data_IF_338610900241
#
_entry.id   IF_338610900241
#
_cell.length_a   1.000
_cell.length_b   1.000
_cell.length_c   1.000
_cell.angle_alpha   90.00
_cell.angle_beta   90.00
_cell.angle_gamma   90.00
#
_symmetry.space_group_name_H-M   'P 1'
#
loop_
_entity.id
_entity.type
_entity.pdbx_description
1 polymer ?
#
# COMPACT_ATOMS: atom_id res chain seq x y z
N UNK A 1 -8.88 4.46 12.72
CA UNK A 1 -8.02 3.53 13.22
C UNK A 1 -7.25 3.35 12.19
N UNK A 2 -6.02 3.50 12.34
CA UNK A 2 -4.91 3.34 11.21
C UNK A 2 -3.66 1.92 11.46
N UNK A 3 -3.23 1.36 10.37
CA UNK A 3 -2.84 0.09 10.20
C UNK A 3 -1.79 0.40 9.09
N UNK A 4 0.08 0.08 9.79
CA UNK A 4 0.87 0.32 8.75
C UNK A 4 1.00 -1.11 8.13
N UNK A 5 1.37 -1.21 7.24
CA UNK A 5 1.03 -2.63 6.07
C UNK A 5 2.69 -2.61 5.50
N UNK A 6 2.97 -3.86 5.60
CA UNK A 6 4.79 -4.46 4.58
C UNK A 6 4.92 -5.18 4.16
N UNK A 7 5.39 -6.00 3.34
CA UNK A 7 6.13 -7.06 3.50
C UNK A 7 7.37 -7.44 2.93
N UNK A 8 8.22 -8.24 2.94
CA UNK A 8 9.85 -8.61 2.41
C UNK A 8 9.47 -10.09 2.18
N UNK A 9 10.43 -10.44 1.16
CA UNK A 9 11.20 -11.53 0.57
C UNK A 9 12.29 -11.48 1.70
N UNK A 10 12.30 -13.38 1.55
CA UNK A 10 13.59 -13.53 2.34
C UNK A 10 15.28 -12.72 2.05
N UNK A 11 15.23 -12.31 0.86
CA UNK A 11 16.37 -11.56 0.17
C UNK A 11 16.23 -10.20 1.09
N UNK A 12 15.21 -9.40 1.40
CA UNK A 12 15.05 -8.63 1.85
C UNK A 12 15.38 -8.54 3.68
N UNK A 13 15.51 -9.51 3.97
CA UNK A 13 15.06 -10.04 6.25
C UNK A 13 16.32 -9.19 6.66
N UNK A 14 17.01 -8.51 6.20
CA UNK A 14 17.95 -8.36 7.13
C UNK A 14 17.83 -6.43 7.20
N UNK A 15 17.23 -6.19 6.10
CA UNK A 15 17.33 -4.62 5.88
C UNK A 15 15.50 -4.32 6.49
N UNK A 16 14.64 -5.31 6.52
CA UNK A 16 13.43 -5.45 6.92
C UNK A 16 13.32 -5.20 8.51
N UNK A 17 14.06 -6.15 9.34
CA UNK A 17 14.17 -6.51 10.67
C UNK A 17 14.25 -5.23 10.84
N UNK A 18 15.21 -4.35 10.65
CA UNK A 18 15.94 -3.51 10.78
C UNK A 18 14.15 -2.28 10.86
N UNK A 19 13.80 -1.85 9.34
CA UNK A 19 13.65 -0.65 9.08
C UNK A 19 11.73 -1.42 9.50
N UNK A 20 11.44 -2.56 9.96
CA UNK A 20 10.31 -3.18 10.46
C UNK A 20 10.65 -2.51 12.03
N UNK A 21 11.51 -2.67 13.09
CA UNK A 21 11.22 -2.15 14.07
C UNK A 21 11.18 -0.83 14.49
N UNK A 22 11.60 -0.21 13.48
CA UNK A 22 11.16 1.42 13.17
C UNK A 22 9.66 1.83 12.75
N UNK A 23 9.23 1.20 12.36
CA UNK A 23 7.61 1.02 12.37
C UNK A 23 6.84 1.25 13.05
N UNK A 24 7.51 -0.75 13.70
CA UNK A 24 6.41 -0.95 14.98
C UNK A 24 6.48 -0.15 16.56
N UNK A 25 8.34 1.02 16.55
CA UNK A 25 8.26 2.02 17.71
C UNK A 25 6.96 3.55 17.22
N UNK A 26 7.33 3.26 15.80
CA UNK A 26 6.06 4.60 15.20
C UNK A 26 4.68 3.93 15.60
N UNK A 27 4.42 3.20 15.08
CA UNK A 27 2.93 2.30 15.40
C UNK A 27 2.58 2.11 17.05
N UNK A 28 3.38 2.13 17.98
CA UNK A 28 3.26 1.86 19.10
C UNK A 28 2.93 3.37 19.53
N UNK A 29 4.02 4.08 19.24
CA UNK A 29 3.67 5.55 20.05
C UNK A 29 2.27 6.71 19.41
N UNK A 30 1.66 5.82 18.04
CA UNK A 30 0.54 6.33 17.98
C UNK A 30 -0.93 5.07 18.12
N UNK A 31 -0.62 4.20 18.86
CA UNK A 31 -1.75 3.56 18.54
C UNK A 31 -2.17 2.70 17.60
N UNK A 32 -1.32 2.67 16.62
CA UNK A 32 -1.74 2.17 14.79
C UNK A 32 -1.69 0.69 14.80
N UNK A 33 -2.39 -0.18 14.30
CA UNK A 33 -2.11 -1.60 14.04
C UNK A 33 -0.53 -1.95 13.01
N UNK A 34 0.25 -3.15 13.14
CA UNK A 34 1.29 -3.11 12.18
C UNK A 34 1.03 -4.71 11.78
N UNK A 35 1.07 -5.09 10.41
CA UNK A 35 1.29 -6.34 9.66
C UNK A 35 2.01 -6.46 8.82
N UNK A 36 3.09 -7.13 8.77
CA UNK A 36 4.15 -7.51 7.98
C UNK A 36 4.04 -8.93 7.02
N UNK A 37 3.47 -9.22 6.07
CA UNK A 37 4.03 -10.30 5.39
C UNK A 37 5.31 -10.79 5.09
N UNK A 38 5.97 -12.02 6.08
CA UNK A 38 7.15 -12.42 5.81
C UNK A 38 7.62 -13.88 5.04
N UNK A 39 6.43 -14.60 5.37
CA UNK A 39 5.99 -16.30 4.43
C UNK A 39 4.73 -16.10 3.86
N UNK A 40 4.71 -17.06 2.90
CA UNK A 40 3.31 -16.93 2.03
C UNK A 40 2.85 -16.55 1.24
N UNK A 41 4.49 -15.98 0.53
CA UNK A 41 3.50 -15.72 -0.83
C UNK A 41 4.14 -16.77 -1.65
N UNK A 42 2.68 -16.55 -2.54
CA UNK A 42 2.86 -17.47 -3.70
C UNK A 42 3.92 -17.16 -4.63
N UNK A 43 4.05 -18.73 -5.21
CA UNK A 43 5.40 -18.80 -6.16
C UNK A 43 5.13 -18.16 -7.33
N UNK A 44 3.66 -18.40 -7.51
CA UNK A 44 3.34 -18.09 -9.16
C UNK A 44 3.65 -16.63 -9.20
N UNK A 45 3.38 -15.52 -8.31
CA UNK A 45 3.11 -14.36 -8.42
C UNK A 45 4.44 -13.77 -8.06
N UNK A 46 4.86 -12.93 -9.26
CA UNK A 46 5.85 -11.62 -8.32
C UNK A 46 5.81 -11.23 -7.14
N UNK A 47 6.31 -10.84 -6.20
CA UNK A 47 6.29 -10.74 -5.27
C UNK A 47 5.98 -9.17 -5.06
N UNK A 48 5.47 -8.13 -5.87
CA UNK A 48 4.75 -6.88 -6.20
C UNK A 48 3.19 -6.78 -6.54
N UNK A 49 2.56 -8.33 -6.67
CA UNK A 49 1.59 -8.41 -7.11
C UNK A 49 0.78 -9.17 -5.59
N UNK A 50 1.36 -10.33 -4.88
CA UNK A 50 1.36 -10.74 -3.52
C UNK A 50 0.83 -9.85 -2.98
N UNK A 51 2.20 -8.24 -3.11
CA UNK A 51 1.01 -7.06 -1.72
C UNK A 51 -0.31 -6.72 -2.17
N UNK A 52 -1.06 -7.10 -2.98
CA UNK A 52 -2.22 -6.00 -3.28
C UNK A 52 -3.04 -7.22 -3.20
N UNK A 53 -2.91 -8.69 -3.00
CA UNK A 53 -3.82 -9.63 -2.32
C UNK A 53 -3.52 -9.18 -0.70
N UNK A 54 -2.33 -9.20 -0.57
CA UNK A 54 -2.19 -9.48 1.13
C UNK A 54 -2.67 -8.17 1.92
N UNK A 55 -3.23 -6.95 0.98
CA UNK A 55 -3.51 -5.54 1.71
C UNK A 55 -5.10 -5.79 1.60
N UNK A 56 -5.43 -6.65 0.60
CA UNK A 56 -7.14 -6.71 0.62
C UNK A 56 -7.37 -7.69 1.84
N UNK A 57 -6.32 -9.18 2.20
CA UNK A 57 -6.75 -9.66 3.01
C UNK A 57 -6.60 -9.01 4.67
N UNK A 58 -5.74 -8.59 4.79
CA UNK A 58 -5.82 -7.28 6.13
C UNK A 58 -7.52 -6.55 6.11
N UNK A 59 -7.28 -5.92 4.75
CA UNK A 59 -8.74 -5.01 5.11
C UNK A 59 -9.85 -5.94 5.59
N UNK A 60 -10.04 -7.14 5.03
CA UNK A 60 -10.85 -7.98 4.95
C UNK A 60 -11.40 -8.10 6.68
N UNK A 61 -10.26 -8.43 6.91
CA UNK A 61 -10.00 -8.83 8.63
C UNK A 61 -9.61 -7.90 9.43
N UNK A 62 -9.76 -6.88 9.20
CA UNK A 62 -9.51 -5.47 9.98
C UNK A 62 -10.65 -4.16 9.74
N UNK A 63 -11.74 -4.56 9.99
CA UNK A 63 -12.87 -4.09 9.69
C UNK A 63 -13.05 -2.77 10.43
N UNK A 64 -12.59 -2.24 11.53
CA UNK A 64 -12.25 -1.35 12.83
C UNK A 64 -11.26 -0.05 12.18
N UNK A 65 -10.45 -0.73 11.30
CA UNK A 65 -9.04 0.20 10.18
C UNK A 65 -9.49 0.71 9.16
N UNK A 66 -9.88 2.49 9.58
CA UNK A 66 -10.36 2.80 8.32
C UNK A 66 -9.07 3.19 7.68
N UNK A 67 -7.83 3.58 7.67
CA UNK A 67 -6.99 3.80 6.64
C UNK A 67 -5.60 2.46 6.79
N UNK A 68 -5.06 2.05 5.61
CA UNK A 68 -4.24 0.92 6.01
C UNK A 68 -3.25 1.65 4.76
N UNK A 69 -1.90 2.15 5.43
CA UNK A 69 -0.73 2.56 4.67
C UNK A 69 0.50 1.65 4.51
N UNK A 70 0.26 1.29 3.30
CA UNK A 70 1.71 0.25 2.62
C UNK A 70 2.28 1.50 2.75
N UNK A 71 3.70 1.00 3.21
CA UNK A 71 5.01 1.01 3.36
C UNK A 71 6.31 0.05 2.69
N UNK A 72 7.19 0.49 2.09
CA UNK A 72 8.18 -0.41 1.45
C UNK A 72 8.92 -0.69 2.69
N UNK A 73 9.26 -1.97 2.76
CA UNK A 73 10.20 -2.63 3.65
C UNK A 73 11.27 -2.11 3.99
N UNK A 74 11.80 -1.22 2.38
CA UNK A 74 13.41 -0.42 2.73
C UNK A 74 13.24 0.84 2.97
N UNK A 75 11.85 1.26 3.29
CA UNK A 75 11.44 2.84 4.28
C UNK A 75 12.21 2.92 5.59
N UNK A 76 12.46 3.60 5.93
CA UNK A 76 12.45 4.34 7.76
C UNK A 76 11.40 5.78 7.89
N UNK A 77 10.88 5.58 9.01
CA UNK A 77 10.36 6.91 9.14
C UNK A 77 11.00 7.69 10.16
N UNK A 78 11.30 8.89 9.93
CA UNK A 78 12.25 9.94 10.30
C UNK A 78 12.13 10.94 11.23
N UNK A 79 10.36 11.07 11.34
CA UNK A 79 9.76 11.84 11.94
C UNK A 79 8.75 11.25 12.74
N UNK A 80 8.82 10.79 13.80
CA UNK A 80 7.90 10.19 14.90
C UNK A 80 6.98 11.09 15.69
N UNK A 81 6.69 12.50 15.48
CA UNK A 81 5.82 13.68 15.95
C UNK A 81 4.81 13.74 14.61
N UNK A 82 5.27 13.19 13.52
CA UNK A 82 4.16 13.24 12.14
C UNK A 82 3.05 12.41 12.43
N UNK A 83 2.01 12.56 12.50
CA UNK A 83 0.50 11.36 12.69
C UNK A 83 0.15 11.13 11.16
N UNK A 84 -0.12 9.85 11.25
CA UNK A 84 -0.34 9.31 9.72
C UNK A 84 -2.09 9.90 9.07
N UNK A 85 -2.89 10.94 10.31
CA UNK A 85 -3.76 11.23 10.26
C UNK A 85 -3.53 12.72 9.49
N UNK A 86 -2.67 13.24 9.55
CA UNK A 86 -1.95 14.72 8.52
C UNK A 86 -1.62 14.01 6.88
N UNK A 87 -1.57 12.79 6.38
CA UNK A 87 -1.58 12.91 5.25
C UNK A 87 -3.37 11.98 4.40
N UNK A 88 -3.98 12.11 5.49
CA UNK A 88 -5.51 11.38 5.11
C UNK A 88 -5.95 12.26 5.01
N UNK A 89 -7.01 12.11 4.02
CA UNK A 89 -8.27 12.67 3.67
C UNK A 89 -9.39 12.27 3.71
N UNK A 90 -10.81 12.35 4.07
CA UNK A 90 -11.70 11.28 3.84
C UNK A 90 -12.77 11.59 2.48
N UNK A 91 -12.26 12.93 1.81
CA UNK A 91 -12.65 13.01 0.23
C UNK A 91 -11.98 12.08 -0.82
N UNK A 92 -11.20 11.30 -0.22
CA UNK A 92 -10.35 10.69 -0.88
C UNK A 92 -10.98 8.91 0.02
N UNK A 93 -10.17 7.55 -1.23
CA UNK A 93 -10.31 6.31 -1.05
C UNK A 93 -8.90 5.93 -1.20
N UNK A 94 -8.27 6.27 -2.18
CA UNK A 94 -6.84 6.34 -2.19
C UNK A 94 -5.93 7.32 -2.12
N UNK A 95 -4.74 7.33 -1.25
CA UNK A 95 -3.50 8.53 -1.65
C UNK A 95 -2.06 7.66 -1.90
N UNK A 96 -1.98 8.08 -3.15
CA UNK A 96 0.08 7.84 -3.24
C UNK A 96 0.91 8.62 -2.99
N UNK A 97 1.75 8.90 -2.45
CA UNK A 97 3.22 9.55 -2.73
C UNK A 97 3.46 9.92 -4.05
N UNK A 98 4.46 10.89 -4.32
CA UNK A 98 4.63 11.32 -5.42
C UNK A 98 6.62 11.91 -5.63
N UNK A 99 7.07 10.89 -5.69
CA UNK A 99 8.82 11.98 -6.21
C UNK A 99 9.27 12.32 -7.54
N UNK A 100 10.39 12.48 -7.74
CA UNK A 100 10.88 13.16 -8.88
C UNK A 100 10.88 12.20 -10.08
N UNK A 101 10.62 11.15 -10.03
CA UNK A 101 9.73 10.32 -10.94
C UNK A 101 8.59 9.98 -11.48
N UNK A 102 7.74 10.94 -10.17
CA UNK A 102 6.19 10.45 -10.14
C UNK A 102 5.30 9.36 -9.54
N UNK A 103 4.23 8.87 -9.25
CA UNK A 103 3.66 8.10 -8.55
C UNK A 103 4.58 7.18 -7.76
N UNK A 104 4.83 7.21 -6.73
CA UNK A 104 5.89 6.35 -6.19
C UNK A 104 4.82 5.05 -5.27
N UNK A 105 4.44 4.04 -5.11
CA UNK A 105 3.87 2.94 -4.87
C UNK A 105 4.58 2.67 -3.61
N UNK A 106 5.16 3.06 -3.48
CA UNK A 106 6.09 2.25 -1.72
C UNK A 106 5.56 2.97 -1.06
N UNK A 107 4.69 4.15 -1.07
CA UNK A 107 4.09 4.66 0.06
C UNK A 107 2.75 5.22 -0.54
N UNK A 108 1.55 4.50 0.11
CA UNK A 108 0.07 4.54 -0.80
C UNK A 108 -1.01 4.38 0.58
N UNK A 109 -1.76 4.96 0.51
CA UNK A 109 -2.96 5.10 1.70
C UNK A 109 -4.17 4.01 1.14
N UNK A 110 -4.59 2.63 1.83
CA UNK A 110 -6.35 2.71 1.25
C UNK A 110 -7.04 2.72 1.91
N UNK A 111 -8.21 3.31 2.06
CA UNK A 111 -9.20 3.75 2.99
C UNK A 111 -10.13 1.79 2.33
N UNK A 112 -10.87 1.85 4.30
CA UNK A 112 -11.26 0.90 4.28
C UNK A 112 -12.59 0.90 3.91
N UNK A 113 -12.83 1.06 3.11
CA UNK A 113 -14.47 2.08 2.16
C UNK A 113 -14.78 0.70 1.33
N UNK A 114 -16.41 0.98 0.79
CA UNK A 114 -16.70 0.24 -0.50
C UNK A 114 -15.50 0.39 -1.55
N UNK A 115 -15.47 1.82 -1.92
CA UNK A 115 -15.11 2.20 -2.71
C UNK A 115 -13.73 2.41 -2.91
N UNK A 116 -13.09 2.37 -1.78
CA UNK A 116 -11.07 1.50 -1.84
C UNK A 116 -11.28 0.38 -2.05
N UNK A 117 -11.87 -0.50 -1.46
CA UNK A 117 -11.96 -1.97 -1.50
C UNK A 117 -12.24 -2.12 -3.35
N UNK A 118 -12.84 -1.68 -4.06
CA UNK A 118 -13.58 -1.74 -5.11
C UNK A 118 -12.03 -1.15 -6.42
N UNK A 119 -11.84 -0.27 -5.62
CA UNK A 119 -10.64 0.34 -6.58
C UNK A 119 -9.47 -1.04 -5.91
N UNK A 120 -8.90 -1.27 -4.75
CA UNK A 120 -8.18 -2.52 -5.35
C UNK A 120 -8.52 -3.72 -5.45
N UNK A 121 -9.66 -3.79 -5.62
CA UNK A 121 -10.12 -4.86 -6.39
C UNK A 121 -10.03 -4.73 -8.17
N UNK A 122 -10.29 -3.82 -8.46
CA UNK A 122 -10.00 -2.81 -9.57
C UNK A 122 -8.42 -3.01 -10.12
N UNK A 123 -7.54 -2.67 -9.13
CA UNK A 123 -6.20 -2.73 -9.76
C UNK A 123 -5.73 -4.26 -9.33
N UNK A 124 -6.07 -4.93 -8.60
CA UNK A 124 -5.68 -6.44 -8.54
C UNK A 124 -6.57 -7.41 -10.10
N UNK A 125 -7.50 -6.83 -10.60
CA UNK A 125 -7.80 -7.25 -12.18
C UNK A 125 -6.69 -6.71 -13.26
N UNK A 126 -6.79 -5.45 -13.18
CA UNK A 126 -5.87 -4.99 -14.30
C UNK A 126 -4.22 -5.31 -14.06
N UNK A 127 -4.16 -5.86 -13.33
CA UNK A 127 -2.85 -6.06 -13.05
C UNK A 127 -1.52 -6.90 -14.00
N UNK A 128 -2.24 -7.77 -13.89
CA UNK A 128 -2.21 -8.75 -15.28
C UNK A 128 -0.98 -8.46 -16.30
N UNK A 129 -2.07 -7.51 -17.04
CA UNK A 129 -1.53 -6.91 -18.01
C UNK A 129 -0.04 -6.16 -18.70
N UNK A 130 0.03 -5.75 -17.13
CA UNK A 130 1.66 -5.18 -16.91
C UNK A 130 2.47 -5.49 -16.22
N UNK A 131 2.09 -7.10 -15.83
CA UNK A 131 3.18 -8.12 -15.40
C UNK A 131 4.43 -8.11 -16.26
N UNK A 132 4.86 -7.86 -17.10
CA UNK A 132 6.06 -7.52 -17.92
C UNK A 132 6.98 -6.08 -17.80
N UNK A 133 6.32 -4.99 -17.41
CA UNK A 133 6.59 -3.99 -17.76
C UNK A 133 7.05 -3.38 -16.62
N UNK A 134 8.37 -2.67 -16.73
CA UNK A 134 9.25 -2.54 -15.76
C UNK A 134 9.73 -2.05 -14.58
N UNK A 135 7.80 -1.02 -14.67
CA UNK A 135 7.67 -0.38 -13.19
C UNK A 135 6.05 -1.55 -12.82
N UNK A 136 5.97 -2.64 -13.36
CA UNK A 136 5.13 -3.75 -13.32
C UNK A 136 3.93 -2.82 -12.11
N UNK A 137 4.07 -3.16 -10.59
CA UNK A 137 2.05 -2.48 -9.91
C UNK A 137 1.98 -1.00 -10.29
N UNK A 138 3.03 -0.34 -10.03
CA UNK A 138 2.88 1.12 -9.80
C UNK A 138 2.76 1.54 -11.73
N UNK A 139 2.69 0.90 -12.42
CA UNK A 139 2.17 1.29 -13.88
C UNK A 139 0.57 0.94 -13.84
N UNK A 140 0.37 -0.22 -13.18
CA UNK A 140 -1.18 -0.53 -13.31
C UNK A 140 -1.94 0.64 -12.76
N UNK A 141 -0.98 1.40 -11.37
CA UNK A 141 -2.16 2.14 -10.50
C UNK A 141 -1.77 2.81 -11.45
N UNK A 142 -0.94 3.69 -12.08
CA UNK A 142 -1.32 4.74 -13.07
C UNK A 142 -1.88 4.79 -14.08
N UNK A 143 -2.45 3.54 -14.75
CA UNK A 143 -3.20 3.41 -15.55
C UNK A 143 -4.70 3.18 -15.25
N UNK A 144 -5.04 2.80 -13.85
CA UNK A 144 -6.13 2.91 -13.25
C UNK A 144 -6.42 4.39 -12.59
N UNK A 145 -5.91 5.02 -12.65
CA UNK A 145 -5.82 6.39 -12.13
C UNK A 145 -6.28 7.48 -13.34
N UNK A 146 -5.24 7.12 -14.88
CA UNK A 146 -5.56 8.06 -15.55
C UNK A 146 -7.24 7.37 -15.95
N UNK A 147 -7.16 5.94 -16.15
CA UNK A 147 -8.74 5.61 -16.69
C UNK A 147 -10.13 6.70 -15.83
N UNK A 148 -9.91 6.66 -14.66
CA UNK A 148 -10.85 7.35 -13.71
C UNK A 148 -11.09 8.86 -13.94
N UNK A 149 -10.02 9.17 -13.81
CA UNK A 149 -9.72 10.70 -14.50
C UNK A 149 -10.44 11.21 -15.75
N UNK A 150 -10.26 10.31 -16.44
CA UNK A 150 -11.21 10.29 -18.10
C UNK A 150 -12.61 9.90 -17.85
N UNK A 151 -12.93 9.17 -16.94
CA UNK A 151 -14.50 8.85 -17.11
C UNK A 151 -14.93 10.24 -15.74
N UNK A 152 -14.27 10.99 -15.22
CA UNK A 152 -14.59 12.26 -14.40
C UNK A 152 -14.64 13.27 -15.52
N UNK A 153 -13.87 13.33 -16.59
CA UNK A 153 -13.75 14.24 -17.63
C UNK A 153 -15.08 14.26 -18.50
N UNK A 154 -15.47 13.22 -18.74
CA UNK A 154 -16.67 13.06 -19.71
C UNK A 154 -18.17 13.39 -18.76
N UNK A 155 -18.18 12.98 -17.93
CA UNK A 155 -19.88 13.20 -16.99
C UNK A 155 -19.79 14.92 -17.05
#
# INVERSE_FOLDING_TARGET
MYAIISSHTPNYKLLADVTWTNKEEYAERHGYLTHCKTEGHDPNLQWSYDKLYFIKDIMEVNLDVEWFWWVGCDTLITNFTVKLESFTDNDYHFIIATDGNGMNNDSCFFRNSPEGRQYLDHLIEVFPRYATHPFLEQQAMIEALKAEIELLKNK
#
